data_IF_705153382722
#
_entry.id   IF_705153382722
#
_cell.length_a   1.000
_cell.length_b   1.000
_cell.length_c   1.000
_cell.angle_alpha   90.00
_cell.angle_beta   90.00
_cell.angle_gamma   90.00
#
_symmetry.space_group_name_H-M   'P 1'
#
loop_
_entity.id
_entity.type
_entity.pdbx_description
1 polymer ?
#
# COMPACT_ATOMS: atom_id res chain seq x y z
N UNK A 1 -11.41 23.19 13.65
CA UNK A 1 -10.93 21.74 13.64
C UNK A 1 -10.09 21.70 15.07
N UNK A 2 -10.24 20.50 15.83
CA UNK A 2 -9.57 20.83 17.05
C UNK A 2 -8.43 20.21 16.74
N UNK A 3 -7.62 20.84 17.48
CA UNK A 3 -6.00 20.62 16.92
C UNK A 3 -5.28 19.63 17.92
N UNK A 4 -6.01 19.19 18.94
CA UNK A 4 -6.08 18.34 19.97
C UNK A 4 -6.18 16.93 19.49
N UNK A 5 -7.06 16.61 18.65
CA UNK A 5 -7.67 15.75 17.99
C UNK A 5 -6.43 15.19 16.99
N UNK A 6 -6.49 16.49 16.14
CA UNK A 6 -5.73 16.02 15.01
C UNK A 6 -4.28 15.35 15.54
N UNK A 7 -3.66 16.01 16.26
CA UNK A 7 -2.34 15.57 16.99
C UNK A 7 -2.13 14.08 17.78
N UNK A 8 -3.45 13.80 18.10
CA UNK A 8 -3.68 12.28 19.08
C UNK A 8 -3.72 11.63 17.65
N UNK A 9 -5.08 12.23 16.81
CA UNK A 9 -4.50 10.79 15.73
C UNK A 9 -2.80 10.49 14.97
N UNK A 10 -2.70 11.55 14.52
CA UNK A 10 -1.17 11.57 13.94
C UNK A 10 -0.63 10.62 14.68
N UNK A 11 -0.37 10.90 16.05
CA UNK A 11 0.67 10.15 17.12
C UNK A 11 0.12 8.46 16.90
N UNK A 12 -0.99 8.56 17.11
CA UNK A 12 -1.70 6.86 17.20
C UNK A 12 -1.40 6.23 15.48
N UNK A 13 -1.98 6.98 14.35
CA UNK A 13 -1.63 6.50 13.29
C UNK A 13 -0.17 5.98 13.15
N UNK A 14 1.18 7.37 13.46
CA UNK A 14 2.24 6.84 13.38
C UNK A 14 2.89 5.51 13.90
N UNK A 15 2.20 5.69 15.21
CA UNK A 15 2.86 4.25 15.99
C UNK A 15 1.64 3.22 15.14
N UNK A 16 0.65 3.13 14.61
CA UNK A 16 -0.03 1.66 14.24
C UNK A 16 0.67 1.46 12.55
N UNK A 17 1.33 2.37 12.06
CA UNK A 17 2.42 2.47 10.84
C UNK A 17 3.16 1.56 11.11
N UNK A 18 4.00 2.30 12.06
CA UNK A 18 5.31 1.48 12.33
C UNK A 18 5.13 -0.04 12.85
N UNK A 19 4.16 -0.22 13.71
CA UNK A 19 3.92 -1.78 14.17
C UNK A 19 3.73 -2.23 13.08
N UNK A 20 2.84 -2.19 11.50
CA UNK A 20 2.20 -2.84 10.60
C UNK A 20 3.65 -2.62 9.49
N UNK A 21 4.86 -2.14 9.69
CA UNK A 21 6.06 -1.96 8.76
C UNK A 21 6.45 -3.00 9.17
N UNK A 22 7.02 -2.99 10.64
CA UNK A 22 7.30 -4.35 11.46
C UNK A 22 7.41 -5.35 11.57
N UNK A 23 5.90 -5.88 11.19
CA UNK A 23 4.99 -7.13 11.13
C UNK A 23 5.34 -7.45 9.81
N UNK A 24 5.31 -6.81 8.78
CA UNK A 24 6.16 -6.74 6.97
C UNK A 24 7.59 -7.29 7.16
N UNK A 25 8.20 -6.23 7.47
CA UNK A 25 9.98 -6.61 7.93
C UNK A 25 10.56 -8.06 8.00
N UNK A 26 9.78 -8.22 9.34
CA UNK A 26 10.03 -9.96 10.24
C UNK A 26 9.53 -10.33 9.14
N UNK A 27 8.37 -10.65 8.34
CA UNK A 27 7.74 -11.78 7.02
C UNK A 27 8.61 -11.38 6.31
N UNK A 28 9.18 -11.06 5.70
CA UNK A 28 10.07 -10.78 4.70
C UNK A 28 11.59 -10.52 5.00
N UNK A 29 11.68 -10.97 6.46
CA UNK A 29 13.52 -11.33 6.64
C UNK A 29 14.48 -10.07 6.92
N UNK A 30 13.61 -8.55 6.61
CA UNK A 30 14.33 -7.44 6.59
C UNK A 30 14.70 -6.94 7.89
N UNK A 31 15.19 -7.46 8.99
CA UNK A 31 15.48 -7.60 10.32
C UNK A 31 16.77 -7.71 10.13
N UNK A 32 17.18 -7.21 11.93
CA UNK A 32 18.86 -7.14 12.51
C UNK A 32 18.80 -8.50 13.43
N UNK A 33 19.66 -9.70 13.07
CA UNK A 33 20.29 -10.10 11.89
C UNK A 33 19.45 -10.20 10.77
N UNK A 34 19.67 -10.23 9.53
CA UNK A 34 18.78 -10.78 8.70
C UNK A 34 19.14 -12.13 8.41
N UNK A 35 17.97 -12.84 8.55
CA UNK A 35 17.89 -14.53 9.00
C UNK A 35 18.10 -15.20 7.63
N UNK A 36 17.88 -14.89 6.06
CA UNK A 36 18.17 -15.53 4.95
C UNK A 36 19.10 -14.17 4.25
N UNK A 37 20.29 -15.29 3.60
CA UNK A 37 20.98 -14.13 2.48
C UNK A 37 20.41 -13.53 1.22
N UNK A 38 20.70 -12.52 0.53
CA UNK A 38 20.50 -12.02 -0.39
C UNK A 38 19.97 -12.93 -1.56
N UNK A 39 19.15 -12.51 -2.33
CA UNK A 39 18.80 -13.56 -3.61
C UNK A 39 17.77 -14.89 -3.10
N UNK A 40 17.31 -14.88 -1.74
CA UNK A 40 16.62 -16.16 -1.13
C UNK A 40 15.25 -16.05 -1.96
N UNK A 41 15.21 -17.20 -2.29
CA UNK A 41 13.54 -17.35 -3.15
C UNK A 41 12.60 -18.13 -1.73
N UNK A 42 13.09 -18.48 -0.70
CA UNK A 42 12.20 -18.91 0.50
C UNK A 42 13.23 -18.05 1.77
N UNK A 43 11.96 -17.60 2.93
CA UNK A 43 12.24 -16.39 3.65
C UNK A 43 11.20 -16.92 4.76
N UNK A 44 11.76 -17.44 6.43
CA UNK A 44 11.01 -17.70 7.24
C UNK A 44 10.28 -18.98 7.25
N UNK A 45 10.51 -19.55 6.05
CA UNK A 45 9.47 -21.34 5.26
C UNK A 45 8.63 -20.44 4.40
N UNK A 46 8.70 -18.76 4.32
CA UNK A 46 7.42 -18.45 3.00
C UNK A 46 8.23 -18.78 1.80
N UNK A 47 8.02 -19.34 0.35
CA UNK A 47 8.21 -19.14 -1.07
C UNK A 47 7.80 -17.29 -1.18
N UNK A 48 9.51 -16.59 -1.78
CA UNK A 48 8.79 -15.72 -2.51
C UNK A 48 8.60 -15.58 -4.09
N UNK A 49 7.96 -15.02 -4.62
CA UNK A 49 8.07 -14.72 -6.20
C UNK A 49 9.33 -14.16 -6.44
N UNK A 50 10.09 -14.25 -7.94
CA UNK A 50 10.54 -13.40 -8.50
C UNK A 50 10.97 -11.71 -8.05
N UNK A 51 9.61 -11.59 -8.60
CA UNK A 51 9.70 -9.68 -8.23
C UNK A 51 9.95 -10.21 -6.33
N UNK A 52 9.30 -10.00 -5.31
CA UNK A 52 9.54 -10.47 -4.03
C UNK A 52 11.16 -10.26 -3.64
N UNK A 53 11.52 -11.11 -4.64
CA UNK A 53 13.12 -11.50 -4.08
C UNK A 53 14.00 -10.31 -4.22
N UNK A 54 13.53 -9.62 -5.81
CA UNK A 54 13.91 -8.64 -6.04
C UNK A 54 14.11 -7.47 -5.06
N UNK A 55 12.37 -7.27 -4.86
CA UNK A 55 12.09 -6.16 -4.04
C UNK A 55 12.77 -6.38 -2.62
N UNK A 56 12.97 -7.22 -2.00
CA UNK A 56 13.24 -7.71 -0.70
C UNK A 56 14.86 -7.63 -1.06
N UNK A 57 15.84 -7.80 -1.73
CA UNK A 57 17.05 -7.13 -1.90
C UNK A 57 17.30 -5.65 -2.02
N UNK A 58 16.65 -5.23 -2.67
CA UNK A 58 16.79 -4.25 -2.56
C UNK A 58 16.42 -3.44 -0.78
N UNK A 59 15.52 -3.61 -0.36
CA UNK A 59 15.17 -3.08 0.68
C UNK A 59 16.28 -3.52 1.87
N UNK A 60 16.93 -4.92 1.60
CA UNK A 60 18.20 -4.86 2.35
C UNK A 60 19.67 -4.38 2.09
N UNK A 61 19.47 -3.81 1.03
CA UNK A 61 20.44 -2.61 0.35
C UNK A 61 20.42 -1.19 1.03
N UNK A 62 19.00 -1.20 1.03
CA UNK A 62 18.40 0.10 1.71
C UNK A 62 18.98 0.17 3.23
N UNK A 63 18.25 -0.92 3.77
CA UNK A 63 19.17 -1.20 5.04
C UNK A 63 20.33 -0.82 5.56
N UNK A 64 21.09 -1.64 5.12
CA UNK A 64 22.71 -1.49 5.04
C UNK A 64 22.89 -0.34 5.23
N UNK A 65 22.55 0.77 4.31
CA UNK A 65 23.23 2.24 4.55
C UNK A 65 22.56 2.81 5.19
N UNK A 66 21.08 2.84 5.54
CA UNK A 66 20.64 4.05 6.59
C UNK A 66 20.35 3.49 7.56
N UNK A 67 20.55 2.17 8.15
CA UNK A 67 20.15 0.89 9.11
C UNK A 67 18.71 0.56 9.38
N UNK A 68 18.32 -0.04 9.93
CA UNK A 68 16.41 -0.62 10.22
C UNK A 68 15.76 0.06 10.52
N UNK A 69 16.08 1.07 11.66
CA UNK A 69 15.61 2.17 12.59
C UNK A 69 15.06 3.03 11.23
N UNK A 70 15.57 3.36 10.57
CA UNK A 70 15.78 4.47 9.18
C UNK A 70 14.82 3.93 8.44
N UNK A 71 14.87 2.56 7.87
CA UNK A 71 14.26 2.03 6.76
C UNK A 71 12.64 2.13 7.20
N UNK A 72 12.62 1.48 8.55
CA UNK A 72 11.28 1.44 9.51
C UNK A 72 10.71 2.68 9.31
N UNK A 73 11.12 3.66 9.49
CA UNK A 73 10.54 4.90 9.83
C UNK A 73 9.96 5.45 8.57
N UNK A 74 11.30 5.89 7.52
CA UNK A 74 10.86 6.22 5.88
C UNK A 74 9.62 5.41 5.37
N UNK A 75 9.63 4.07 5.41
CA UNK A 75 8.25 3.16 5.24
C UNK A 75 7.15 3.56 5.92
N UNK A 76 7.10 3.67 7.17
CA UNK A 76 6.13 4.09 7.89
C UNK A 76 5.38 5.62 7.68
N UNK A 77 6.32 6.42 7.43
CA UNK A 77 6.19 7.68 6.51
C UNK A 77 5.51 7.50 5.43
N UNK A 78 5.63 6.92 4.48
CA UNK A 78 6.02 7.24 2.96
C UNK A 78 3.96 6.77 3.02
N UNK A 79 3.75 5.48 3.44
CA UNK A 79 2.18 4.85 4.02
C UNK A 79 1.86 5.60 4.31
N UNK A 80 2.06 6.52 5.66
CA UNK A 80 1.50 7.57 5.94
C UNK A 80 0.54 8.93 5.16
N UNK A 81 1.81 9.27 4.39
CA UNK A 81 1.35 10.09 2.95
C UNK A 81 0.50 9.57 1.91
N UNK A 82 0.54 8.36 1.77
CA UNK A 82 -0.13 7.50 0.74
C UNK A 82 -1.66 7.62 1.31
N UNK A 83 -1.96 6.93 2.04
CA UNK A 83 -3.07 6.69 3.00
C UNK A 83 -3.55 8.29 3.05
N UNK A 84 -3.40 9.48 3.24
CA UNK A 84 -3.76 10.98 3.26
C UNK A 84 -4.46 11.08 2.18
N UNK A 85 -3.46 10.98 1.26
CA UNK A 85 -3.51 11.55 -0.31
C UNK A 85 -4.68 10.56 -0.91
N UNK A 86 -4.85 9.35 -0.58
CA UNK A 86 -5.62 8.58 -0.63
C UNK A 86 -7.33 9.15 -0.37
N UNK A 87 -7.30 9.00 1.04
CA UNK A 87 -8.28 9.35 1.72
C UNK A 87 -8.48 11.36 1.10
N UNK A 88 -7.68 11.90 0.76
CA UNK A 88 -8.02 13.09 0.67
C UNK A 88 -8.82 12.93 -1.01
N UNK A 89 -8.68 12.27 -1.61
CA UNK A 89 -8.82 11.96 -3.45
C UNK A 89 -10.19 10.79 -2.85
N UNK A 90 -10.91 10.10 -1.97
CA UNK A 90 -12.03 10.07 -1.58
C UNK A 90 -13.06 10.99 -1.52
N UNK A 91 -12.56 11.68 -0.67
CA UNK A 91 -13.05 12.56 0.13
C UNK A 91 -13.70 13.94 -0.55
N UNK A 92 -13.21 14.11 -1.47
CA UNK A 92 -13.22 15.23 -3.04
C UNK A 92 -13.71 14.74 -4.01
N UNK A 93 -13.85 13.20 -4.27
CA UNK A 93 -14.12 12.44 -5.66
C UNK A 93 -13.36 12.60 -6.44
N UNK A 94 -12.44 12.23 -6.43
CA UNK A 94 -11.08 12.74 -7.22
C UNK A 94 -10.67 11.59 -7.59
N UNK A 95 -11.14 10.65 -6.98
CA UNK A 95 -10.30 8.83 -7.47
C UNK A 95 -11.55 8.96 -9.10
N UNK A 96 -10.47 8.05 -9.93
CA UNK A 96 -10.87 8.09 -11.79
C UNK A 96 -12.28 7.02 -11.38
N UNK A 97 -12.42 5.84 -10.35
CA UNK A 97 -13.14 4.84 -10.17
C UNK A 97 -14.26 5.33 -9.49
N UNK A 98 -14.28 6.35 -8.43
CA UNK A 98 -15.64 7.31 -7.92
C UNK A 98 -16.19 6.10 -6.82
N UNK A 99 -14.86 4.66 -6.31
CA UNK A 99 -15.47 4.69 -5.78
C UNK A 99 -14.63 4.62 -4.16
N UNK A 100 -14.58 4.21 -3.19
CA UNK A 100 -13.90 4.65 -2.03
C UNK A 100 -12.99 3.57 -1.67
N UNK A 101 -12.35 3.45 -1.42
CA UNK A 101 -10.68 2.64 -1.26
C UNK A 101 -10.60 2.49 -0.21
N UNK A 102 -10.77 3.50 0.88
CA UNK A 102 -10.19 3.06 2.17
C UNK A 102 -11.46 3.14 3.31
N UNK A 103 -12.55 3.53 2.62
CA UNK A 103 -13.92 3.48 3.41
C UNK A 103 -15.29 3.22 2.63
N UNK A 104 -16.42 3.06 3.04
CA UNK A 104 -17.41 2.92 3.09
C UNK A 104 -18.29 3.74 2.42
N UNK A 105 -19.35 4.09 1.61
CA UNK A 105 -20.40 4.97 1.67
C UNK A 105 -21.63 4.60 2.53
N UNK A 106 -21.67 3.29 2.71
CA UNK A 106 -22.79 2.88 3.31
C UNK A 106 -22.28 2.73 5.12
N UNK A 107 -21.27 3.17 5.46
CA UNK A 107 -20.62 2.67 6.63
C UNK A 107 -20.35 1.83 7.42
N UNK A 108 -20.06 0.78 6.38
CA UNK A 108 -19.43 -0.58 6.68
C UNK A 108 -18.01 -0.14 7.02
N UNK A 109 -17.66 -1.64 7.69
CA UNK A 109 -16.24 -1.30 8.12
C UNK A 109 -15.44 -1.52 7.36
N UNK A 110 -15.56 -2.62 5.86
CA UNK A 110 -15.09 -3.04 4.97
C UNK A 110 -15.01 -1.41 3.73
N UNK A 111 -14.26 -1.44 3.20
CA UNK A 111 -14.18 -0.30 2.07
C UNK A 111 -14.77 -1.00 0.56
N UNK A 112 -15.46 -0.10 0.20
CA UNK A 112 -16.02 -0.26 -0.90
C UNK A 112 -15.50 -0.96 -2.15
N UNK A 113 -14.17 -0.88 -2.30
CA UNK A 113 -13.71 -1.30 -2.85
C UNK A 113 -13.45 -3.28 -3.16
N UNK A 114 -13.49 -3.50 -2.13
CA UNK A 114 -13.30 -4.81 -1.18
C UNK A 114 -14.73 -5.35 -1.36
N UNK A 115 -15.92 -4.93 -1.09
CA UNK A 115 -17.10 -5.22 -1.01
C UNK A 115 -18.15 -5.76 -2.32
N UNK A 116 -17.21 -4.21 -3.43
CA UNK A 116 -17.81 -3.70 -4.63
C UNK A 116 -16.81 -3.75 -6.06
N UNK A 117 -16.19 -4.68 -5.91
CA UNK A 117 -14.74 -4.69 -6.96
C UNK A 117 -14.93 -4.05 -8.10
N UNK A 118 -16.23 -5.13 -8.76
CA UNK A 118 -16.84 -5.03 -9.87
C UNK A 118 -17.23 -3.40 -10.37
N UNK A 119 -18.06 -2.90 -9.30
CA UNK A 119 -18.11 -1.45 -9.53
C UNK A 119 -17.37 -0.58 -10.33
N UNK A 120 -16.13 -0.68 -9.66
CA UNK A 120 -14.42 0.36 -10.10
C UNK A 120 -14.42 0.21 -11.65
N UNK A 121 -14.88 -0.58 -12.29
CA UNK A 121 -14.39 -0.28 -13.73
C UNK A 121 -12.94 -0.97 -13.85
N UNK A 122 -12.44 -1.74 -13.05
CA UNK A 122 -11.05 -2.26 -13.00
C UNK A 122 -11.12 -3.29 -14.00
N UNK A 123 -10.29 -3.10 -15.00
CA UNK A 123 -10.00 -5.10 -16.04
C UNK A 123 -9.00 -5.39 -14.93
N UNK A 124 -9.34 -6.01 -14.41
CA UNK A 124 -8.01 -7.54 -13.37
C UNK A 124 -8.30 -8.43 -14.80
N UNK A 125 -7.12 -8.43 -15.67
CA UNK A 125 -5.99 -9.14 -16.13
C UNK A 125 -5.91 -10.37 -15.23
N UNK A 126 -6.45 -11.73 -14.99
CA UNK A 126 -6.19 -13.07 -13.87
C UNK A 126 -4.38 -13.25 -14.33
N UNK A 127 -4.07 -13.03 -15.80
CA UNK A 127 -2.91 -13.73 -16.03
C UNK A 127 -2.07 -13.28 -15.86
N UNK A 128 -1.42 -11.78 -15.88
CA UNK A 128 -0.26 -10.63 -15.49
C UNK A 128 -0.76 -9.57 -13.95
N UNK A 129 -1.32 -9.58 -13.62
CA UNK A 129 -1.53 -9.08 -12.06
C UNK A 129 -1.32 -7.25 -12.65
N UNK A 130 -1.96 -6.88 -13.61
CA UNK A 130 -1.06 -5.67 -13.65
C UNK A 130 -2.53 -4.95 -14.34
N UNK A 131 -3.14 -3.76 -14.02
CA UNK A 131 -4.12 -3.07 -13.91
C UNK A 131 -4.03 -2.27 -15.13
N UNK A 132 -5.11 -2.23 -15.98
CA UNK A 132 -5.14 -1.57 -16.98
C UNK A 132 -6.45 -0.63 -17.26
N UNK A 133 -6.16 0.88 -17.01
CA UNK A 133 -6.66 1.77 -17.38
C UNK A 133 -7.41 1.57 -19.17
N UNK A 134 -8.91 1.56 -19.26
CA UNK A 134 -9.66 1.55 -20.12
C UNK A 134 -9.79 3.24 -20.06
N UNK A 135 -9.18 4.02 -20.86
CA UNK A 135 -9.44 5.51 -21.21
C UNK A 135 -10.67 5.58 -22.07
N UNK A 136 -12.48 5.91 -21.88
CA UNK A 136 -13.27 5.29 -22.43
C UNK A 136 -13.01 6.97 -23.64
N UNK A 137 -12.43 6.21 -24.77
CA UNK A 137 -12.55 6.55 -26.15
C UNK A 137 -14.06 7.33 -26.14
N UNK A 138 -14.17 8.44 -25.82
CA UNK A 138 -15.59 9.17 -26.85
C UNK A 138 -15.64 9.30 -28.12
N UNK A 139 -16.06 8.39 -28.72
CA UNK A 139 -16.69 8.42 -30.13
C UNK A 139 -17.80 9.50 -30.49
N UNK A 140 -17.09 10.07 -30.89
CA UNK A 140 -17.93 11.53 -31.42
C UNK A 140 -18.56 11.30 -32.69
N UNK A 141 -19.20 10.61 -32.74
CA UNK A 141 -20.20 10.47 -34.10
C UNK A 141 -20.54 11.49 -34.77
N UNK A 142 -19.74 12.48 -35.30
CA UNK A 142 -20.40 13.61 -36.25
C UNK A 142 -21.38 12.77 -37.26
N UNK A 143 -22.57 13.00 -38.17
CA UNK A 143 -23.60 12.05 -38.61
C UNK A 143 -24.55 12.94 -38.75
#
# INVERSE_FOLDING_TARGET
MNDSALKSFCTWARTELIKGVEAQMVRYGVTEPVPSPVGSETVNGLPLSPAEVVQRDELLRIQTEVGHEALRDRAAYTWFNRLIAIRFMEVNDYLPSHIRVLSSESGKVEPDLVTTPFDAELDFNPDDGRYRSHSRAQDGGLG
#
